data_IF_120705129828
#
_entry.id   IF_120705129828
#
_cell.length_a   1.000
_cell.length_b   1.000
_cell.length_c   1.000
_cell.angle_alpha   90.00
_cell.angle_beta   90.00
_cell.angle_gamma   90.00
#
_symmetry.space_group_name_H-M   'P 1'
#
loop_
_entity.id
_entity.type
_entity.pdbx_description
1 polymer ?
#
# COMPACT_ATOMS: atom_id res chain seq x y z
N UNK A 1 30.61 -3.09 12.07
CA UNK A 1 29.91 -2.77 13.42
C UNK A 1 30.36 -3.60 14.45
N UNK A 2 30.08 -3.06 15.60
CA UNK A 2 30.33 -3.41 16.74
C UNK A 2 28.45 -2.99 17.65
N UNK A 3 28.27 -4.62 18.10
CA UNK A 3 26.86 -3.88 18.72
C UNK A 3 26.34 -4.93 19.94
N UNK A 4 25.42 -4.73 20.48
CA UNK A 4 25.55 -5.40 22.25
C UNK A 4 24.30 -5.17 23.04
N UNK A 5 23.35 -5.91 24.09
CA UNK A 5 22.16 -5.62 24.24
C UNK A 5 22.43 -6.00 25.69
N UNK A 6 21.60 -5.35 26.81
CA UNK A 6 21.85 -5.70 28.42
C UNK A 6 19.57 -6.02 28.24
N UNK A 7 19.27 -7.07 29.14
CA UNK A 7 18.34 -7.22 29.23
C UNK A 7 18.16 -7.43 30.49
N UNK A 8 17.31 -6.63 31.68
CA UNK A 8 17.41 -7.20 33.32
C UNK A 8 16.48 -7.05 33.95
N UNK A 9 15.99 -7.76 34.77
CA UNK A 9 14.78 -8.12 35.10
C UNK A 9 14.74 -9.17 36.35
N UNK A 10 14.25 -8.60 37.55
CA UNK A 10 14.00 -9.68 38.52
C UNK A 10 14.30 -11.53 38.16
N UNK A 11 13.59 -11.93 37.34
CA UNK A 11 13.83 -13.06 37.13
C UNK A 11 14.78 -13.41 35.96
N UNK A 12 15.09 -12.43 35.43
CA UNK A 12 15.70 -12.54 34.26
C UNK A 12 16.93 -11.72 33.79
N UNK A 13 18.50 -11.92 33.80
CA UNK A 13 19.37 -11.52 33.19
C UNK A 13 19.83 -11.59 31.71
N UNK A 14 20.16 -10.91 30.95
CA UNK A 14 21.24 -11.29 29.48
C UNK A 14 21.91 -10.02 28.91
N UNK A 15 23.02 -10.63 28.58
CA UNK A 15 23.66 -9.66 27.73
C UNK A 15 24.73 -10.35 26.51
N UNK A 16 24.35 -9.29 25.56
CA UNK A 16 24.86 -9.78 24.26
C UNK A 16 25.70 -9.00 23.64
N UNK A 17 27.05 -9.65 23.26
CA UNK A 17 27.79 -8.52 22.51
C UNK A 17 27.78 -9.30 20.93
N UNK A 18 28.49 -8.70 19.69
CA UNK A 18 28.42 -9.29 18.32
C UNK A 18 29.45 -8.12 17.58
N UNK A 19 29.97 -8.96 16.82
CA UNK A 19 30.56 -7.96 15.84
C UNK A 19 30.08 -8.18 14.20
N UNK A 20 29.62 -7.37 13.41
CA UNK A 20 29.47 -8.01 12.05
C UNK A 20 30.54 -7.07 11.24
N UNK A 21 31.06 -7.34 9.54
CA UNK A 21 31.87 -6.61 9.20
C UNK A 21 31.26 -7.05 7.37
N UNK A 22 31.11 -6.29 6.70
CA UNK A 22 31.12 -6.73 5.34
C UNK A 22 32.02 -6.63 5.01
N UNK A 23 32.56 -7.77 4.43
CA UNK A 23 34.40 -8.32 3.70
C UNK A 23 33.87 -8.00 2.33
N UNK A 24 33.38 -7.23 1.82
CA UNK A 24 33.18 -6.86 0.54
C UNK A 24 32.47 -7.87 -0.49
N UNK A 25 33.75 -8.47 -1.71
CA UNK A 25 33.20 -9.80 -2.48
C UNK A 25 32.78 -10.77 -1.89
N UNK A 26 32.88 -10.94 -0.78
CA UNK A 26 32.51 -12.42 0.08
C UNK A 26 31.18 -11.90 0.39
N UNK A 27 30.96 -10.41 0.72
CA UNK A 27 29.19 -10.66 1.62
C UNK A 27 29.67 -9.90 3.21
N UNK A 28 28.72 -10.21 4.07
CA UNK A 28 28.77 -9.63 5.18
C UNK A 28 28.16 -11.28 6.70
N UNK A 29 29.27 -10.68 7.20
CA UNK A 29 29.62 -11.96 8.02
C UNK A 29 29.35 -11.02 9.46
N UNK A 30 28.33 -12.22 10.41
CA UNK A 30 27.96 -11.35 11.68
C UNK A 30 27.75 -12.51 12.96
N UNK A 31 28.80 -12.25 13.95
CA UNK A 31 28.90 -13.10 15.15
C UNK A 31 28.54 -12.43 16.08
N UNK A 32 27.64 -13.00 17.17
CA UNK A 32 27.15 -13.21 18.13
C UNK A 32 27.13 -13.40 19.35
N UNK A 33 27.73 -13.57 20.86
CA UNK A 33 27.44 -14.27 22.12
C UNK A 33 26.45 -13.70 23.11
N UNK A 34 25.50 -14.67 22.97
CA UNK A 34 24.71 -13.72 24.04
C UNK A 34 24.98 -14.95 25.27
N UNK A 35 24.61 -14.34 26.88
CA UNK A 35 24.57 -14.83 28.28
C UNK A 35 23.27 -14.78 28.78
N UNK A 36 22.74 -15.57 29.20
CA UNK A 36 21.40 -15.50 30.13
C UNK A 36 21.49 -16.14 31.81
N UNK A 37 21.05 -15.27 32.90
CA UNK A 37 20.20 -16.30 34.17
C UNK A 37 19.36 -15.92 34.59
N UNK A 38 18.62 -17.13 33.95
CA UNK A 38 16.88 -17.30 34.56
C UNK A 38 16.57 -17.81 35.48
N UNK A 39 15.88 -16.95 36.60
CA UNK A 39 15.20 -17.60 37.72
C UNK A 39 14.24 -18.58 37.60
N UNK A 40 14.48 -19.76 38.28
CA UNK A 40 13.60 -20.94 37.68
C UNK A 40 12.72 -20.88 39.26
N UNK A 41 11.91 -21.95 39.88
CA UNK A 41 11.51 -22.02 41.25
C UNK A 41 12.24 -23.02 42.14
N UNK A 42 13.45 -23.70 41.46
CA UNK A 42 14.22 -24.47 41.61
C UNK A 42 15.60 -23.89 42.32
N UNK A 43 16.46 -23.18 40.88
CA UNK A 43 17.26 -22.22 40.66
C UNK A 43 18.13 -21.13 40.24
N UNK A 44 19.06 -20.97 39.97
CA UNK A 44 19.48 -19.88 38.90
C UNK A 44 19.66 -20.57 37.78
N UNK A 45 19.43 -20.33 36.49
CA UNK A 45 20.13 -21.49 35.49
C UNK A 45 20.76 -20.40 34.48
N UNK A 46 22.00 -20.72 34.11
CA UNK A 46 22.55 -19.90 33.23
C UNK A 46 23.21 -20.74 31.76
N UNK A 47 23.11 -19.64 30.82
CA UNK A 47 23.44 -20.41 29.96
C UNK A 47 23.45 -19.44 28.76
N UNK A 48 24.19 -19.86 27.68
CA UNK A 48 24.60 -19.23 26.37
C UNK A 48 24.33 -19.42 25.06
N UNK A 49 24.21 -18.66 24.08
CA UNK A 49 23.89 -18.64 22.72
C UNK A 49 24.96 -17.99 21.96
N UNK A 50 25.26 -19.26 20.84
CA UNK A 50 26.44 -18.29 19.40
C UNK A 50 25.49 -18.62 18.85
N UNK A 51 25.38 -17.19 17.88
CA UNK A 51 25.13 -16.92 16.64
C UNK A 51 26.03 -16.48 15.44
N UNK A 52 25.56 -17.44 14.45
CA UNK A 52 26.71 -16.59 13.64
C UNK A 52 25.46 -16.69 11.95
N UNK A 53 25.65 -15.46 11.33
CA UNK A 53 24.74 -15.11 10.33
C UNK A 53 25.35 -14.43 8.88
N UNK A 54 24.94 -14.82 7.54
CA UNK A 54 25.62 -14.55 6.36
C UNK A 54 24.63 -13.61 5.49
N UNK A 55 25.11 -12.53 4.93
CA UNK A 55 24.37 -12.57 3.20
C UNK A 55 25.55 -12.43 2.46
N UNK A 56 24.85 -12.14 1.27
CA UNK A 56 25.99 -12.19 0.15
C UNK A 56 24.63 -12.21 -1.20
N UNK A 57 24.77 -10.91 -1.81
CA UNK A 57 24.56 -10.58 -3.06
C UNK A 57 25.62 -10.85 -4.46
N UNK A 58 25.31 -12.00 -5.30
CA UNK A 58 26.62 -12.08 -6.27
C UNK A 58 25.82 -11.35 -7.08
N UNK A 59 26.66 -10.34 -7.86
CA UNK A 59 25.66 -9.46 -8.51
C UNK A 59 26.11 -9.76 -10.11
N UNK A 60 27.25 -10.47 -10.20
CA UNK A 60 27.56 -11.66 -11.49
C UNK A 60 26.80 -12.73 -11.95
N UNK A 61 26.32 -13.26 -10.95
CA UNK A 61 24.91 -14.56 -11.20
C UNK A 61 23.81 -13.73 -10.89
N UNK A 62 23.38 -12.36 -10.94
CA UNK A 62 22.53 -12.53 -9.65
C UNK A 62 21.56 -13.56 -9.18
N UNK A 63 22.61 -14.10 -7.94
CA UNK A 63 22.42 -14.91 -7.01
C UNK A 63 22.24 -14.20 -5.45
N UNK A 64 21.16 -14.44 -4.82
CA UNK A 64 20.49 -13.44 -3.81
C UNK A 64 20.81 -14.80 -2.49
N UNK A 65 21.52 -14.90 -1.74
CA UNK A 65 22.03 -15.63 -0.11
C UNK A 65 21.46 -14.11 0.53
N UNK A 66 20.21 -14.12 0.46
CA UNK A 66 19.89 -13.74 1.69
C UNK A 66 19.56 -13.63 3.08
N UNK A 67 19.60 -14.19 3.54
CA UNK A 67 20.02 -14.70 4.95
C UNK A 67 20.49 -16.25 4.98
N UNK A 68 21.60 -16.91 5.12
CA UNK A 68 22.36 -18.01 5.92
C UNK A 68 22.37 -17.56 7.49
N UNK A 69 21.82 -18.36 8.31
CA UNK A 69 22.14 -18.41 9.64
C UNK A 69 21.96 -19.54 10.76
N UNK A 70 22.87 -19.91 11.46
CA UNK A 70 22.94 -20.56 12.46
C UNK A 70 23.17 -20.12 14.06
N UNK A 71 22.35 -20.92 14.85
CA UNK A 71 22.34 -20.28 16.22
C UNK A 71 22.62 -21.57 16.79
N UNK A 72 23.34 -21.77 17.79
CA UNK A 72 23.51 -22.82 19.08
C UNK A 72 22.96 -22.53 19.96
N UNK A 73 22.53 -23.25 20.91
CA UNK A 73 22.01 -22.57 22.26
C UNK A 73 22.20 -23.95 23.57
N UNK A 74 22.62 -23.01 24.67
CA UNK A 74 23.45 -24.50 25.93
C UNK A 74 22.06 -24.51 26.06
N UNK A 75 22.14 -25.74 26.78
CA UNK A 75 20.90 -26.50 27.85
C UNK A 75 20.03 -25.94 28.49
N UNK A 76 20.78 -24.53 28.82
CA UNK A 76 20.18 -24.09 29.78
C UNK A 76 19.97 -22.66 29.25
N UNK A 77 20.24 -21.94 28.56
CA UNK A 77 19.95 -20.79 27.74
C UNK A 77 18.12 -20.99 27.85
N UNK A 78 18.04 -19.84 28.60
CA UNK A 78 16.49 -19.44 27.70
C UNK A 78 16.62 -17.74 27.73
N UNK A 79 15.62 -17.50 26.76
CA UNK A 79 14.86 -16.19 26.11
C UNK A 79 14.46 -15.67 27.48
N UNK A 80 14.14 -13.73 27.74
CA UNK A 80 13.27 -13.82 28.49
C UNK A 80 11.71 -14.51 28.16
N UNK A 81 11.28 -14.84 27.35
CA UNK A 81 9.99 -15.00 27.16
C UNK A 81 9.93 -16.45 27.66
N UNK A 82 10.87 -17.11 27.66
CA UNK A 82 11.00 -18.78 28.27
C UNK A 82 10.62 -18.44 29.55
N UNK A 83 12.09 -17.42 30.24
CA UNK A 83 12.20 -17.52 31.48
C UNK A 83 10.80 -16.99 32.36
N UNK A 84 9.89 -16.07 31.38
CA UNK A 84 8.47 -15.70 32.41
C UNK A 84 7.33 -17.19 32.29
N UNK A 85 7.65 -18.01 31.23
CA UNK A 85 6.50 -19.13 31.08
C UNK A 85 7.37 -20.14 32.25
N UNK A 86 8.53 -19.97 32.08
CA UNK A 86 9.22 -21.58 33.30
C UNK A 86 8.85 -21.15 34.50
N UNK A 87 8.41 -19.68 34.72
CA UNK A 87 7.90 -19.87 36.44
C UNK A 87 6.60 -20.02 36.58
N UNK A 88 5.92 -20.32 35.60
CA UNK A 88 4.64 -20.52 35.30
C UNK A 88 3.60 -22.19 35.43
N UNK A 89 4.67 -23.01 34.75
CA UNK A 89 4.52 -24.52 34.40
C UNK A 89 5.64 -25.33 34.07
N UNK A 90 6.08 -26.25 34.92
CA UNK A 90 6.89 -27.38 34.74
C UNK A 90 7.20 -27.70 33.75
N UNK A 91 6.13 -28.14 32.42
CA UNK A 91 6.17 -28.45 31.16
C UNK A 91 6.93 -27.91 30.23
N UNK A 92 7.52 -26.64 30.81
CA UNK A 92 8.16 -25.85 28.99
C UNK A 92 9.57 -26.23 29.41
N UNK A 93 10.09 -27.41 30.27
CA UNK A 93 11.51 -27.25 30.39
C UNK A 93 11.68 -28.35 29.27
N UNK A 94 10.78 -28.82 28.61
CA UNK A 94 10.79 -30.00 27.17
C UNK A 94 11.23 -29.25 26.07
N UNK A 95 10.90 -27.85 25.60
CA UNK A 95 10.77 -27.38 24.61
C UNK A 95 12.49 -26.33 24.14
N UNK A 96 12.97 -26.82 24.91
CA UNK A 96 14.28 -26.02 24.92
C UNK A 96 15.36 -26.32 23.66
N UNK A 97 14.81 -25.25 22.85
CA UNK A 97 16.15 -25.39 21.12
C UNK A 97 17.53 -25.58 21.37
N UNK A 98 18.30 -26.38 21.21
CA UNK A 98 19.58 -26.77 20.62
C UNK A 98 20.40 -26.05 19.56
N UNK A 99 19.36 -25.68 18.23
CA UNK A 99 19.93 -24.98 17.29
C UNK A 99 18.58 -24.92 16.49
N UNK A 100 19.06 -23.54 16.02
CA UNK A 100 18.22 -23.19 14.97
C UNK A 100 18.75 -22.73 13.65
N UNK A 101 18.90 -23.19 12.52
CA UNK A 101 19.25 -23.40 10.91
C UNK A 101 18.08 -22.66 10.25
N UNK A 102 18.82 -21.81 9.33
CA UNK A 102 17.52 -21.09 8.80
C UNK A 102 18.69 -20.55 7.57
N UNK A 103 18.20 -20.73 6.23
CA UNK A 103 18.85 -20.73 4.93
C UNK A 103 17.97 -19.93 3.80
N UNK A 104 18.29 -18.65 2.88
CA UNK A 104 17.56 -18.60 2.02
C UNK A 104 17.85 -17.99 0.93
N UNK A 105 18.15 -19.20 -0.49
CA UNK A 105 18.64 -18.70 -1.50
C UNK A 105 17.64 -18.37 -2.59
N UNK A 106 18.19 -17.80 -2.85
CA UNK A 106 17.34 -16.95 -4.61
C UNK A 106 18.47 -16.94 -5.93
N UNK A 107 18.08 -17.06 -6.99
CA UNK A 107 18.46 -17.57 -8.43
C UNK A 107 17.63 -17.22 -9.19
N UNK A 108 18.37 -15.85 -9.73
CA UNK A 108 17.83 -15.64 -10.89
C UNK A 108 18.49 -15.96 -12.03
N UNK A 109 17.99 -17.02 -13.03
CA UNK A 109 18.43 -17.91 -14.21
C UNK A 109 18.15 -16.88 -15.65
N UNK A 110 18.08 -15.34 -15.62
CA UNK A 110 17.75 -14.95 -16.62
C UNK A 110 15.91 -15.19 -17.45
N UNK A 111 16.02 -15.31 -18.44
CA UNK A 111 15.28 -15.60 -19.39
C UNK A 111 14.68 -16.95 -19.07
N UNK A 112 15.46 -18.17 -18.32
CA UNK A 112 15.12 -19.53 -17.85
C UNK A 112 13.96 -19.36 -16.35
N UNK A 113 14.06 -18.03 -15.92
CA UNK A 113 13.26 -18.04 -14.42
C UNK A 113 14.19 -17.73 -13.51
N UNK A 114 13.47 -17.86 -12.51
CA UNK A 114 13.86 -17.92 -10.96
C UNK A 114 14.17 -19.11 -9.94
N UNK A 115 14.66 -19.27 -9.23
CA UNK A 115 14.66 -20.70 -8.37
C UNK A 115 14.98 -19.53 -6.98
N UNK A 116 13.99 -20.37 -6.03
CA UNK A 116 14.39 -20.20 -4.80
C UNK A 116 14.44 -21.26 -3.56
N UNK A 117 14.98 -21.21 -2.85
CA UNK A 117 15.48 -22.24 -1.66
C UNK A 117 15.45 -21.71 -0.31
N UNK A 118 14.19 -22.42 0.46
CA UNK A 118 14.06 -21.79 2.09
C UNK A 118 14.73 -23.35 2.70
N UNK A 119 15.34 -23.24 3.89
CA UNK A 119 15.81 -24.45 4.44
C UNK A 119 15.57 -23.74 5.99
N UNK A 120 14.61 -24.16 7.13
CA UNK A 120 14.85 -23.89 7.87
C UNK A 120 14.86 -25.67 9.06
N UNK A 121 15.42 -25.73 9.94
CA UNK A 121 16.11 -26.67 11.12
C UNK A 121 15.76 -26.11 12.67
N UNK A 122 14.94 -26.53 13.14
CA UNK A 122 14.83 -26.85 14.83
C UNK A 122 15.40 -27.92 15.54
N UNK A 123 16.59 -27.90 16.11
CA UNK A 123 17.02 -28.93 17.02
C UNK A 123 16.79 -28.50 18.69
N UNK A 124 16.18 -29.86 18.98
CA UNK A 124 15.59 -29.28 20.41
C UNK A 124 16.70 -29.89 21.30
N UNK A 125 17.05 -29.90 22.35
CA UNK A 125 17.51 -31.00 23.47
C UNK A 125 16.86 -32.21 23.64
N UNK A 126 15.95 -32.37 24.32
CA UNK A 126 14.93 -33.39 25.03
C UNK A 126 14.21 -34.24 23.37
N UNK A 127 13.68 -33.50 22.78
CA UNK A 127 12.54 -33.66 21.67
C UNK A 127 13.39 -34.09 20.25
N UNK A 128 12.87 -34.48 19.45
CA UNK A 128 13.18 -34.38 17.94
C UNK A 128 13.09 -32.98 17.18
N UNK A 129 13.50 -32.73 15.94
CA UNK A 129 13.81 -31.62 15.17
C UNK A 129 12.95 -31.35 14.20
N UNK A 130 12.31 -30.32 13.96
CA UNK A 130 11.65 -29.74 13.52
C UNK A 130 11.90 -29.01 11.62
N UNK A 131 12.20 -29.88 10.52
CA UNK A 131 12.46 -29.27 9.11
C UNK A 131 11.37 -28.97 8.63
N UNK A 132 11.87 -27.75 7.68
CA UNK A 132 11.14 -27.11 6.34
C UNK A 132 11.85 -26.82 5.12
N UNK A 133 11.78 -27.55 4.24
CA UNK A 133 12.20 -27.03 3.02
C UNK A 133 11.32 -27.03 2.06
N UNK A 134 11.43 -25.56 1.95
CA UNK A 134 10.65 -24.95 0.52
C UNK A 134 11.57 -24.90 -1.02
N UNK A 135 11.25 -25.59 -1.96
CA UNK A 135 12.05 -25.27 -3.19
C UNK A 135 11.15 -24.65 -4.38
N UNK A 136 10.91 -23.59 -5.00
CA UNK A 136 10.44 -22.80 -5.68
C UNK A 136 11.57 -22.49 -7.14
N UNK A 137 9.96 -23.08 -8.25
CA UNK A 137 10.76 -21.98 -9.16
C UNK A 137 9.53 -21.07 -10.23
N UNK A 138 9.92 -20.26 -10.76
CA UNK A 138 9.11 -19.54 -11.35
C UNK A 138 9.31 -19.08 -12.93
N UNK A 139 8.32 -18.65 -13.84
CA UNK A 139 8.81 -18.29 -15.16
C UNK A 139 7.90 -17.20 -14.89
N UNK A 140 8.50 -16.44 -16.00
CA UNK A 140 7.23 -15.37 -16.88
C UNK A 140 7.96 -15.52 -18.16
N UNK A 141 6.71 -16.27 -18.46
CA UNK A 141 6.37 -16.49 -20.63
C UNK A 141 5.75 -15.27 -21.27
N UNK A 142 6.03 -14.21 -21.80
CA UNK A 142 5.34 -13.64 -22.86
C UNK A 142 3.34 -13.11 -21.07
N UNK A 143 4.22 -12.54 -20.10
CA UNK A 143 2.74 -12.44 -19.71
C UNK A 143 1.86 -13.74 -18.95
N UNK A 144 2.36 -14.76 -19.66
CA UNK A 144 2.02 -16.22 -19.09
C UNK A 144 3.01 -16.26 -17.53
N UNK A 145 2.64 -16.71 -16.39
CA UNK A 145 3.02 -17.17 -15.14
C UNK A 145 2.93 -18.16 -14.92
N UNK A 146 4.63 -19.25 -14.69
CA UNK A 146 4.25 -20.18 -14.49
C UNK A 146 4.93 -20.39 -12.71
N UNK A 147 4.68 -21.32 -12.37
CA UNK A 147 5.44 -21.43 -10.66
C UNK A 147 5.36 -22.78 -10.13
N UNK A 148 6.20 -23.34 -9.92
CA UNK A 148 6.23 -24.86 -9.47
C UNK A 148 6.52 -24.88 -8.01
N UNK A 149 6.60 -25.58 -6.97
CA UNK A 149 7.21 -25.28 -5.33
C UNK A 149 6.68 -27.13 -5.30
N UNK A 150 7.27 -27.23 -4.68
CA UNK A 150 8.08 -27.95 -3.15
C UNK A 150 7.97 -28.07 -1.44
N UNK A 151 7.41 -28.22 -1.17
CA UNK A 151 7.72 -27.83 0.40
C UNK A 151 7.43 -29.38 0.95
N UNK A 152 8.49 -29.70 2.01
CA UNK A 152 8.88 -30.83 3.14
C UNK A 152 8.42 -30.31 4.31
N UNK A 153 8.04 -30.42 5.06
CA UNK A 153 7.96 -29.99 6.46
C UNK A 153 7.87 -31.48 7.22
N UNK A 154 8.57 -31.41 8.22
CA UNK A 154 8.98 -32.72 8.96
C UNK A 154 8.79 -32.43 10.39
N UNK A 155 7.82 -32.70 11.23
CA UNK A 155 7.76 -32.44 12.67
C UNK A 155 7.69 -33.78 13.44
N UNK A 156 8.55 -34.65 13.81
CA UNK A 156 8.34 -35.52 14.41
C UNK A 156 7.86 -35.63 16.42
N UNK A 157 7.95 -33.98 16.81
CA UNK A 157 6.40 -33.82 17.98
C UNK A 157 5.15 -33.90 17.21
N UNK A 158 4.77 -33.89 16.16
CA UNK A 158 3.67 -33.79 15.93
C UNK A 158 3.36 -34.71 14.71
N UNK A 159 4.12 -35.95 14.70
CA UNK A 159 4.51 -37.14 13.73
C UNK A 159 3.38 -36.63 12.19
N UNK A 160 3.94 -35.39 11.92
CA UNK A 160 3.58 -34.63 10.55
C UNK A 160 4.73 -34.87 10.00
N UNK A 161 4.74 -35.58 9.10
CA UNK A 161 5.94 -35.73 7.72
C UNK A 161 4.92 -35.65 6.21
N UNK A 162 5.34 -34.67 5.63
CA UNK A 162 4.19 -34.23 4.71
C UNK A 162 5.04 -33.55 3.49
N UNK A 163 5.17 -34.03 2.51
CA UNK A 163 5.83 -33.56 1.02
C UNK A 163 4.84 -33.04 0.40
N UNK A 164 4.53 -31.19 0.17
CA UNK A 164 3.45 -31.02 -0.93
C UNK A 164 4.30 -30.82 -1.76
N UNK A 165 3.62 -30.86 -3.24
CA UNK A 165 4.07 -30.29 -4.35
C UNK A 165 3.05 -29.01 -5.28
N UNK A 166 3.38 -28.01 -5.66
CA UNK A 166 2.11 -27.37 -5.98
C UNK A 166 3.23 -26.73 -7.38
N UNK A 167 2.14 -26.51 -8.15
CA UNK A 167 1.65 -25.87 -9.72
C UNK A 167 0.73 -25.22 -9.63
N UNK A 168 1.04 -23.74 -10.34
CA UNK A 168 0.70 -22.54 -10.64
C UNK A 168 0.79 -22.02 -11.90
N UNK A 169 -0.48 -22.08 -12.70
CA UNK A 169 -0.22 -21.62 -14.48
C UNK A 169 -1.00 -20.39 -14.40
N UNK A 170 -0.67 -19.08 -14.43
CA UNK A 170 -2.03 -18.16 -15.09
C UNK A 170 -1.62 -17.46 -16.16
N UNK A 171 -2.39 -17.46 -17.58
CA UNK A 171 -2.75 -16.99 -18.08
C UNK A 171 -3.47 -15.51 -18.51
N UNK A 172 -2.49 -14.54 -18.88
CA UNK A 172 -3.58 -13.46 -19.32
C UNK A 172 -4.53 -13.63 -20.50
N UNK A 173 -5.56 -13.34 -20.37
CA UNK A 173 -7.05 -12.66 -21.54
C UNK A 173 -7.02 -11.71 -21.83
N UNK A 174 -6.17 -10.83 -21.29
CA UNK A 174 -6.37 -9.49 -21.97
C UNK A 174 -6.22 -8.90 -23.65
N UNK A 175 -5.75 -9.85 -23.92
CA UNK A 175 -5.61 -9.83 -26.11
C UNK A 175 -6.70 -10.61 -26.34
N UNK A 176 -7.87 -11.45 -25.73
CA UNK A 176 -8.84 -12.06 -25.97
C UNK A 176 -10.11 -11.24 -26.15
N UNK A 177 -10.12 -10.50 -24.41
CA UNK A 177 -11.15 -10.33 -23.88
C UNK A 177 -11.26 -8.81 -23.93
N UNK A 178 -10.31 -7.76 -24.38
CA UNK A 178 -10.11 -6.45 -24.06
C UNK A 178 -10.27 -6.05 -22.08
N UNK A 179 -10.30 -7.06 -21.68
CA UNK A 179 -10.11 -6.58 -20.05
C UNK A 179 -9.29 -7.25 -19.52
N UNK A 180 -8.43 -6.42 -18.18
CA UNK A 180 -7.74 -7.03 -17.55
C UNK A 180 -8.23 -8.52 -16.82
N UNK A 181 -7.75 -9.50 -17.08
CA UNK A 181 -8.28 -10.49 -16.94
C UNK A 181 -7.44 -11.90 -16.96
N UNK A 182 -7.52 -13.10 -15.82
CA UNK A 182 -6.56 -13.85 -16.15
C UNK A 182 -7.11 -15.56 -15.89
N UNK A 183 -7.01 -16.46 -16.92
CA UNK A 183 -7.14 -18.01 -16.40
C UNK A 183 -6.12 -18.35 -15.64
N UNK A 184 -7.01 -19.19 -14.24
CA UNK A 184 -5.63 -20.04 -13.22
C UNK A 184 -5.84 -21.12 -13.35
N UNK A 185 -4.60 -21.44 -13.45
CA UNK A 185 -5.04 -23.35 -13.02
C UNK A 185 -3.67 -23.79 -12.08
N UNK A 186 -4.38 -24.47 -10.55
CA UNK A 186 -3.48 -24.69 -9.85
C UNK A 186 -3.68 -25.89 -9.37
N UNK A 187 -2.76 -27.04 -9.37
CA UNK A 187 -2.60 -28.10 -8.64
C UNK A 187 -1.71 -28.23 -7.21
N UNK A 188 -2.10 -29.20 -6.47
CA UNK A 188 -1.50 -29.48 -4.94
C UNK A 188 -1.56 -30.55 -4.56
N UNK A 189 -0.61 -31.40 -4.28
CA UNK A 189 -0.73 -32.61 -4.29
C UNK A 189 0.25 -33.08 -3.11
N UNK A 190 -0.40 -33.49 -1.82
CA UNK A 190 0.29 -33.94 -0.45
C UNK A 190 0.52 -35.41 -0.25
N UNK A 191 1.66 -35.48 0.19
CA UNK A 191 1.82 -37.07 0.85
C UNK A 191 1.58 -37.61 1.72
N UNK A 192 0.13 -36.76 2.44
CA UNK A 192 -0.62 -37.32 3.40
C UNK A 192 -2.38 -37.41 2.94
N UNK A 193 -2.21 -36.01 1.96
CA UNK A 193 -3.63 -35.91 1.68
C UNK A 193 -4.28 -35.73 -0.46
N UNK A 194 -5.26 -35.86 -0.46
CA UNK A 194 -5.50 -36.05 -1.68
C UNK A 194 -5.40 -34.67 -2.78
N UNK A 195 -5.12 -34.82 -3.99
CA UNK A 195 -4.37 -34.22 -4.93
C UNK A 195 -5.85 -33.38 -5.55
N UNK A 196 -5.53 -32.27 -5.29
CA UNK A 196 -6.43 -30.67 -5.48
C UNK A 196 -5.83 -30.09 -6.65
N UNK A 197 -7.12 -30.28 -7.65
CA UNK A 197 -7.37 -29.29 -9.18
C UNK A 197 -7.67 -28.52 -8.67
N UNK A 198 -7.37 -26.56 -9.26
CA UNK A 198 -8.19 -25.31 -9.17
C UNK A 198 -7.90 -24.99 -10.46
N UNK A 199 -9.20 -24.99 -10.72
CA UNK A 199 -9.45 -24.00 -12.42
C UNK A 199 -10.06 -23.07 -11.78
N UNK A 200 -10.08 -21.44 -12.47
CA UNK A 200 -10.68 -20.42 -11.70
C UNK A 200 -10.26 -19.32 -12.83
N UNK A 201 -11.17 -18.02 -12.76
CA UNK A 201 -10.39 -16.88 -13.58
C UNK A 201 -10.81 -15.95 -12.75
N UNK A 202 -9.66 -14.91 -12.91
CA UNK A 202 -9.81 -14.13 -12.12
C UNK A 202 -9.57 -12.83 -12.50
N UNK A 203 -10.08 -11.08 -12.56
CA UNK A 203 -9.81 -10.09 -13.16
C UNK A 203 -10.21 -8.97 -12.33
N UNK A 204 -9.91 -7.70 -12.95
CA UNK A 204 -10.51 -6.38 -12.31
C UNK A 204 -10.96 -5.26 -13.32
N UNK A 205 -11.53 -4.83 -12.92
CA UNK A 205 -12.67 -3.57 -13.42
C UNK A 205 -12.95 -2.52 -12.51
N UNK A 206 -13.51 -1.69 -13.77
CA UNK A 206 -13.99 -0.47 -13.23
C UNK A 206 -12.62 0.68 -12.36
N UNK A 207 -11.52 0.72 -13.58
CA UNK A 207 -10.53 1.28 -13.29
C UNK A 207 -9.62 0.45 -11.79
N UNK A 208 -9.61 -0.83 -12.06
CA UNK A 208 -9.16 -1.30 -10.67
C UNK A 208 -9.83 -1.43 -9.17
N UNK A 209 -11.17 -0.65 -9.26
CA UNK A 209 -12.27 -0.65 -8.20
C UNK A 209 -12.44 -2.12 -7.67
N UNK A 210 -12.98 -2.88 -8.50
CA UNK A 210 -13.64 -4.06 -8.23
C UNK A 210 -12.05 -5.22 -8.63
N UNK A 211 -12.07 -6.17 -7.34
CA UNK A 211 -11.15 -7.16 -7.56
C UNK A 211 -12.37 -8.36 -8.13
N UNK A 212 -12.25 -9.37 -8.60
CA UNK A 212 -13.27 -10.59 -8.85
C UNK A 212 -12.37 -11.95 -8.89
N UNK A 213 -12.74 -13.19 -8.62
CA UNK A 213 -12.10 -14.43 -8.88
C UNK A 213 -13.61 -15.21 -8.53
N UNK A 214 -13.34 -16.00 -9.42
CA UNK A 214 -14.56 -17.70 -9.57
C UNK A 214 -13.51 -18.40 -9.73
N UNK A 215 -12.99 -19.39 -9.24
CA UNK A 215 -12.76 -20.67 -9.20
C UNK A 215 -13.52 -22.50 -8.75
N UNK A 216 -13.34 -23.10 -9.51
CA UNK A 216 -14.17 -24.64 -9.51
C UNK A 216 -12.31 -25.55 -8.69
N UNK A 217 -12.82 -25.75 -7.48
CA UNK A 217 -11.77 -27.21 -6.93
C UNK A 217 -12.45 -28.53 -7.37
N UNK A 218 -11.41 -29.59 -7.79
CA UNK A 218 -11.82 -31.16 -7.82
C UNK A 218 -10.88 -31.56 -6.86
N UNK A 219 -11.33 -32.60 -5.67
CA UNK A 219 -10.37 -33.25 -5.00
C UNK A 219 -10.24 -34.55 -5.89
N UNK A 220 -9.06 -35.11 -5.96
CA UNK A 220 -9.22 -36.30 -6.02
C UNK A 220 -9.13 -37.25 -5.23
N UNK A 221 -10.29 -38.09 -4.92
CA UNK A 221 -10.38 -38.46 -3.85
C UNK A 221 -11.27 -39.81 -4.55
N UNK A 222 -11.83 -41.08 -3.67
CA UNK A 222 -12.55 -41.95 -4.27
C UNK A 222 -13.27 -41.98 -4.46
N UNK A 223 -14.28 -40.44 -3.72
CA UNK A 223 -15.62 -39.45 -4.22
C UNK A 223 -15.87 -38.15 -4.99
N UNK A 224 -14.36 -37.88 -5.59
CA UNK A 224 -14.41 -36.67 -6.39
C UNK A 224 -14.89 -35.70 -5.74
N UNK A 225 -14.89 -35.14 -4.63
CA UNK A 225 -15.15 -33.60 -4.06
C UNK A 225 -14.83 -32.57 -4.66
N UNK A 226 -16.25 -31.83 -5.02
CA UNK A 226 -16.16 -30.37 -5.77
C UNK A 226 -16.27 -29.60 -4.73
N UNK A 227 -15.81 -28.67 -5.13
CA UNK A 227 -15.90 -26.98 -4.22
C UNK A 227 -15.80 -26.46 -5.38
N UNK A 228 -16.70 -24.94 -4.89
CA UNK A 228 -16.81 -23.74 -5.99
C UNK A 228 -16.55 -22.75 -4.79
N UNK A 229 -16.14 -21.70 -5.65
CA UNK A 229 -15.30 -20.57 -4.71
C UNK A 229 -16.01 -19.00 -5.73
N UNK A 230 -16.19 -18.53 -5.26
CA UNK A 230 -16.35 -17.07 -5.76
C UNK A 230 -16.11 -15.96 -4.77
N UNK A 231 -14.97 -14.92 -5.23
CA UNK A 231 -15.15 -13.52 -4.37
C UNK A 231 -15.21 -12.28 -5.49
N UNK A 232 -15.14 -11.25 -4.65
CA UNK A 232 -14.91 -10.02 -4.70
C UNK A 232 -15.21 -9.08 -4.05
N UNK A 233 -14.45 -8.02 -4.68
CA UNK A 233 -14.04 -6.70 -3.36
C UNK A 233 -14.45 -5.90 -4.34
N UNK A 234 -14.67 -4.44 -3.95
CA UNK A 234 -15.28 -3.19 -4.61
C UNK A 234 -14.55 -2.22 -3.32
N UNK A 235 -13.34 -1.10 -3.93
CA UNK A 235 -12.66 -0.09 -3.23
C UNK A 235 -13.43 1.15 -3.53
N UNK A 236 -14.30 1.66 -3.04
CA UNK A 236 -14.87 2.67 -3.14
C UNK A 236 -14.50 3.71 -2.17
N UNK A 237 -14.93 5.25 -2.57
CA UNK A 237 -14.41 6.30 -2.07
C UNK A 237 -14.53 6.31 -0.22
N UNK A 238 -15.49 5.93 0.19
CA UNK A 238 -15.87 5.32 1.68
C UNK A 238 -15.45 4.52 2.24
N UNK A 239 -14.60 3.19 1.85
CA UNK A 239 -14.32 2.30 2.26
C UNK A 239 -14.10 1.11 1.28
N UNK A 240 -13.60 -0.41 1.65
CA UNK A 240 -13.62 -1.17 0.40
C UNK A 240 -14.68 -2.59 1.20
N UNK A 241 -15.59 -3.03 0.42
CA UNK A 241 -16.48 -4.00 0.46
C UNK A 241 -16.43 -5.40 0.03
N UNK A 242 -16.07 -6.68 0.78
CA UNK A 242 -15.50 -7.68 0.08
C UNK A 242 -17.21 -8.64 0.10
N UNK A 243 -16.94 -9.97 -0.78
CA UNK A 243 -18.34 -11.01 -0.67
C UNK A 243 -17.04 -12.20 -0.64
N UNK A 244 -17.42 -13.08 -0.30
CA UNK A 244 -16.98 -14.57 -0.54
C UNK A 244 -18.17 -15.39 -0.38
N UNK A 245 -17.63 -16.56 -1.22
CA UNK A 245 -19.03 -17.66 -1.08
C UNK A 245 -18.22 -18.52 -1.82
N UNK A 246 -18.27 -19.93 -0.74
CA UNK A 246 -17.27 -20.97 -0.98
C UNK A 246 -18.76 -22.41 -0.46
N UNK A 247 -18.34 -23.39 -1.33
CA UNK A 247 -19.59 -24.62 -1.58
C UNK A 247 -19.10 -25.62 -1.70
N UNK A 248 -19.01 -26.46 -1.41
CA UNK A 248 -18.47 -28.26 -1.05
C UNK A 248 -19.41 -28.75 -0.49
N UNK A 249 -19.17 -29.95 -0.89
CA UNK A 249 -20.63 -31.28 -0.62
C UNK A 249 -20.99 -30.97 0.71
N UNK A 250 -21.03 -30.72 1.87
CA UNK A 250 -20.79 -30.57 3.39
C UNK A 250 -21.10 -29.34 4.15
N UNK A 251 -20.47 -28.14 3.17
CA UNK A 251 -20.42 -26.99 3.73
C UNK A 251 -20.84 -25.95 2.47
N UNK A 252 -21.49 -24.52 3.09
CA UNK A 252 -21.86 -23.64 2.50
C UNK A 252 -21.70 -22.42 2.87
N UNK A 253 -20.45 -21.39 2.66
CA UNK A 253 -20.01 -20.57 3.71
C UNK A 253 -20.58 -19.41 2.63
N UNK A 254 -20.63 -18.07 3.38
CA UNK A 254 -20.84 -16.89 2.27
C UNK A 254 -20.32 -15.86 3.60
N UNK A 255 -19.63 -14.91 3.29
CA UNK A 255 -18.33 -14.17 4.20
C UNK A 255 -18.84 -12.55 3.11
N UNK A 256 -18.78 -12.04 4.15
CA UNK A 256 -18.74 -10.25 3.66
C UNK A 256 -17.99 -9.55 4.72
N UNK A 257 -17.05 -8.71 4.02
CA UNK A 257 -15.96 -7.86 5.05
C UNK A 257 -16.04 -5.94 4.24
N UNK A 258 -16.36 -5.22 5.52
CA UNK A 258 -16.27 -3.90 5.10
C UNK A 258 -15.08 -3.36 5.97
N UNK A 259 -14.28 -2.72 5.30
CA UNK A 259 -13.34 -2.18 6.11
C UNK A 259 -13.13 -0.42 5.51
N UNK A 260 -12.67 0.28 6.39
CA UNK A 260 -12.45 1.58 6.02
C UNK A 260 -12.10 2.81 6.73
N UNK A 261 -11.40 3.96 6.35
CA UNK A 261 -10.91 4.65 7.79
C UNK A 261 -12.16 5.74 7.90
N UNK A 262 -11.63 6.57 8.82
CA UNK A 262 -12.65 7.59 9.68
C UNK A 262 -11.55 8.43 10.31
N UNK A 263 -11.50 9.96 9.75
CA UNK A 263 -10.73 11.35 10.66
C UNK A 263 -11.91 12.00 11.24
N UNK A 264 -11.90 12.05 12.26
CA UNK A 264 -12.10 13.53 12.73
C UNK A 264 -11.48 14.61 12.82
N UNK A 265 -11.79 15.96 12.43
CA UNK A 265 -11.02 16.68 12.50
C UNK A 265 -11.64 17.90 12.22
N UNK A 266 -10.75 19.09 12.18
CA UNK A 266 -11.55 20.42 12.46
C UNK A 266 -12.78 21.14 11.60
N UNK A 267 -12.89 20.48 10.63
CA UNK A 267 -14.05 20.27 9.46
C UNK A 267 -15.11 19.67 9.52
N UNK A 268 -15.01 18.29 10.60
CA UNK A 268 -16.12 17.43 10.55
C UNK A 268 -15.46 16.27 10.71
N UNK A 269 -16.14 15.37 10.39
CA UNK A 269 -15.61 13.40 10.09
C UNK A 269 -15.85 13.06 8.87
N UNK A 270 -14.31 13.04 8.10
CA UNK A 270 -14.30 11.89 7.11
C UNK A 270 -13.68 10.92 6.64
N UNK A 271 -15.02 9.98 6.02
CA UNK A 271 -14.55 8.42 5.75
C UNK A 271 -13.71 8.36 4.77
N UNK A 272 -12.96 7.16 4.35
CA UNK A 272 -12.50 6.78 3.32
C UNK A 272 -12.11 5.83 3.39
N UNK A 273 -11.41 5.11 2.65
CA UNK A 273 -10.47 4.05 2.64
C UNK A 273 -9.29 3.49 4.04
N UNK A 274 -9.14 2.42 4.25
CA UNK A 274 -8.56 1.76 5.76
C UNK A 274 -7.15 3.02 5.66
N UNK A 275 -6.66 3.20 6.65
CA UNK A 275 -5.59 4.17 7.21
C UNK A 275 -4.57 3.56 7.36
N UNK A 276 -3.45 3.57 6.73
CA UNK A 276 -2.21 3.56 8.01
C UNK A 276 -1.81 4.27 8.71
N UNK A 277 -0.88 4.13 9.44
CA UNK A 277 -0.04 4.86 10.44
C UNK A 277 0.38 6.53 10.09
N UNK A 278 0.19 6.46 8.93
CA UNK A 278 0.82 7.84 8.58
C UNK A 278 -0.16 8.22 6.70
N UNK A 279 -0.94 9.22 7.45
CA UNK A 279 -2.19 9.61 5.67
C UNK A 279 -2.53 11.11 5.76
N UNK A 280 -2.38 11.19 4.96
CA UNK A 280 -3.13 12.70 4.81
C UNK A 280 -4.10 12.79 4.95
N UNK A 281 -5.30 14.07 4.88
CA UNK A 281 -6.22 14.54 5.02
C UNK A 281 -6.43 15.75 3.49
N UNK A 282 -7.09 15.29 2.87
CA UNK A 282 -7.20 15.82 1.52
C UNK A 282 -8.72 16.50 1.49
N UNK A 283 -8.40 17.72 1.64
CA UNK A 283 -9.25 19.25 1.50
C UNK A 283 -9.51 19.82 0.11
N UNK A 284 -10.01 19.55 -0.72
CA UNK A 284 -10.77 20.65 -1.62
C UNK A 284 -12.35 21.11 -1.62
N UNK A 285 -12.20 22.08 -0.60
CA UNK A 285 -13.95 22.38 -0.03
C UNK A 285 -14.71 22.79 -1.53
N UNK A 286 -16.06 22.31 -1.53
CA UNK A 286 -16.96 21.98 -2.56
C UNK A 286 -16.52 21.49 -3.98
N UNK A 287 -15.70 20.67 -4.38
CA UNK A 287 -15.40 19.89 -4.90
C UNK A 287 -15.48 18.57 -4.79
N UNK A 288 -16.94 17.71 -5.48
CA UNK A 288 -17.53 16.50 -4.93
C UNK A 288 -16.66 15.34 -5.85
N UNK A 289 -16.08 14.01 -5.90
CA UNK A 289 -16.27 13.26 -6.70
C UNK A 289 -14.47 13.67 -7.20
N UNK A 290 -13.74 14.28 -6.71
CA UNK A 290 -12.62 14.47 -7.62
C UNK A 290 -11.68 13.57 -6.85
N UNK A 291 -11.17 12.98 -7.87
CA UNK A 291 -10.27 11.69 -7.81
C UNK A 291 -8.55 12.08 -7.04
N UNK A 292 -8.30 11.47 -6.44
CA UNK A 292 -6.89 11.77 -5.57
C UNK A 292 -6.28 10.39 -6.90
N UNK A 293 -4.79 10.72 -7.22
CA UNK A 293 -4.15 9.55 -7.35
C UNK A 293 -2.95 8.78 -6.60
N UNK A 294 -3.15 7.94 -6.75
CA UNK A 294 -2.64 6.43 -5.87
C UNK A 294 -3.18 5.68 -6.02
N UNK A 295 -4.30 5.34 -4.68
CA UNK A 295 -5.47 4.23 -4.59
C UNK A 295 -6.59 4.10 -5.60
N UNK A 296 -6.93 3.11 -6.28
CA UNK A 296 -8.17 3.12 -6.79
C UNK A 296 -9.44 3.27 -5.90
N UNK A 297 -10.00 3.89 -6.64
CA UNK A 297 -11.36 4.64 -5.65
C UNK A 297 -11.77 5.74 -4.99
N UNK A 298 -10.73 6.25 -4.64
CA UNK A 298 -10.23 7.41 -4.11
C UNK A 298 -10.49 8.76 -4.09
N UNK A 299 -11.70 9.40 -3.78
CA UNK A 299 -12.60 10.31 -4.23
C UNK A 299 -13.00 11.39 -2.91
N UNK A 300 -13.10 12.77 -3.00
CA UNK A 300 -13.79 13.86 -2.62
C UNK A 300 -14.65 13.28 -2.42
N UNK A 301 -15.45 13.22 -1.14
CA UNK A 301 -16.85 13.39 -0.64
C UNK A 301 -17.69 14.88 -1.05
N UNK A 302 -18.98 14.83 -0.78
CA UNK A 302 -20.09 15.72 -0.90
C UNK A 302 -19.49 16.91 -0.38
N UNK A 303 -18.60 16.97 0.75
CA UNK A 303 -18.19 18.42 1.02
C UNK A 303 -16.59 18.83 0.47
N UNK A 304 -16.43 18.02 -0.23
CA UNK A 304 -14.44 18.21 -0.70
C UNK A 304 -13.92 17.39 0.19
N UNK A 305 -13.69 16.09 0.74
CA UNK A 305 -12.54 15.79 2.00
C UNK A 305 -12.71 14.35 1.26
N UNK A 306 -11.54 14.22 1.36
CA UNK A 306 -11.24 12.42 1.67
C UNK A 306 -9.86 12.45 1.64
N UNK A 307 -9.63 10.63 2.13
CA UNK A 307 -8.45 10.48 3.05
C UNK A 307 -7.17 9.86 1.91
N UNK A 308 -6.01 10.36 1.86
CA UNK A 308 -4.94 9.48 1.04
C UNK A 308 -4.40 8.69 2.14
N UNK A 309 -4.61 7.58 2.09
CA UNK A 309 -4.45 6.10 3.01
C UNK A 309 -3.13 6.28 3.21
N UNK A 310 -2.22 6.42 2.65
CA UNK A 310 -0.22 5.85 2.79
C UNK A 310 0.13 6.73 2.36
N UNK A 311 1.06 7.31 3.05
CA UNK A 311 2.40 8.43 2.92
C UNK A 311 3.56 8.03 3.37
N UNK A 312 4.44 7.83 3.28
CA UNK A 312 6.26 7.47 3.56
C UNK A 312 6.09 8.58 4.79
N UNK A 313 6.90 7.80 5.89
CA UNK A 313 6.95 9.06 6.84
C UNK A 313 8.88 9.88 6.66
N UNK A 314 9.14 11.01 6.91
CA UNK A 314 10.26 11.49 6.66
C UNK A 314 10.87 11.46 5.35
N UNK A 315 9.83 11.36 4.29
CA UNK A 315 10.03 12.00 3.00
C UNK A 315 9.02 12.86 2.05
N UNK A 316 9.42 12.83 0.67
CA UNK A 316 8.60 13.58 0.18
C UNK A 316 7.47 13.28 -0.49
N UNK A 317 5.49 13.58 -0.09
CA UNK A 317 4.91 12.68 -0.63
C UNK A 317 3.99 14.08 -1.50
N UNK A 318 3.92 13.30 -2.38
CA UNK A 318 2.88 14.30 -3.67
C UNK A 318 1.43 13.28 -3.99
N UNK A 319 0.53 14.47 -3.29
CA UNK A 319 -0.81 14.15 -3.05
C UNK A 319 -1.59 14.64 -4.60
N UNK A 320 -2.04 14.49 -5.44
CA UNK A 320 -2.62 14.89 -6.62
C UNK A 320 -3.97 14.32 -6.86
N UNK A 321 -4.63 15.48 -7.37
CA UNK A 321 -5.83 15.68 -7.74
C UNK A 321 -5.76 15.60 -9.73
N UNK A 322 -6.77 14.61 -9.79
CA UNK A 322 -6.78 14.27 -11.13
C UNK A 322 -7.54 15.21 -12.14
N UNK A 323 -7.66 16.37 -12.31
CA UNK A 323 -8.14 17.42 -13.42
C UNK A 323 -9.04 17.22 -14.09
N UNK A 324 -8.92 16.00 -14.61
CA UNK A 324 -10.18 15.18 -15.82
C UNK A 324 -10.99 14.97 -15.36
N UNK A 325 -11.65 14.31 -13.51
CA UNK A 325 -12.46 14.04 -12.39
C UNK A 325 -12.56 15.39 -12.18
N UNK A 326 -12.57 16.16 -12.45
CA UNK A 326 -13.32 17.94 -11.70
C UNK A 326 -14.42 18.06 -12.26
N UNK A 327 -15.44 18.33 -11.50
CA UNK A 327 -17.02 18.79 -11.86
C UNK A 327 -16.56 19.73 -13.03
N UNK A 328 -17.50 20.02 -13.66
CA UNK A 328 -17.40 20.95 -15.21
C UNK A 328 -16.81 22.86 -14.52
N UNK A 329 -17.86 23.37 -14.00
CA UNK A 329 -17.82 24.49 -12.58
C UNK A 329 -16.96 24.45 -11.63
N UNK A 330 -15.86 23.76 -11.61
CA UNK A 330 -14.98 23.83 -10.77
C UNK A 330 -13.79 24.04 -11.67
N UNK A 331 -12.37 24.49 -10.65
CA UNK A 331 -11.10 24.55 -10.73
C UNK A 331 -9.87 24.74 -9.46
N UNK A 332 -9.53 23.78 -9.93
CA UNK A 332 -7.94 23.40 -8.57
C UNK A 332 -6.74 24.16 -9.93
N UNK A 333 -6.14 25.30 -8.93
CA UNK A 333 -5.23 25.89 -9.16
C UNK A 333 -3.30 25.22 -9.40
N UNK A 334 -3.61 24.52 -8.05
CA UNK A 334 -2.67 23.69 -7.99
C UNK A 334 -3.27 22.27 -7.25
N UNK A 335 -2.89 21.25 -8.97
CA UNK A 335 -3.26 19.91 -8.52
C UNK A 335 -2.45 19.30 -7.62
N UNK A 336 -1.38 19.35 -7.13
CA UNK A 336 -0.44 18.86 -6.50
C UNK A 336 0.26 19.69 -5.38
N UNK A 337 0.14 18.85 -3.98
CA UNK A 337 0.46 19.13 -2.88
C UNK A 337 1.76 18.12 -2.65
N UNK A 338 2.56 18.83 -2.01
CA UNK A 338 3.82 17.89 -1.69
C UNK A 338 3.83 18.25 -0.10
N UNK A 339 3.81 17.39 0.51
CA UNK A 339 3.97 16.93 2.48
C UNK A 339 4.75 16.25 2.71
N UNK A 340 6.06 16.41 3.75
CA UNK A 340 6.88 15.45 4.47
C UNK A 340 5.86 15.13 6.11
N UNK A 341 5.94 14.35 5.89
CA UNK A 341 4.77 13.66 7.38
C UNK A 341 5.77 12.72 8.36
N UNK A 342 5.38 13.25 10.14
CA UNK A 342 6.65 12.33 10.95
C UNK A 342 5.51 11.23 10.63
N UNK A 343 6.09 10.02 10.94
CA UNK A 343 5.66 8.72 11.60
C UNK A 343 4.50 8.72 12.17
N UNK A 344 3.22 8.42 12.25
CA UNK A 344 1.66 8.36 13.03
C UNK A 344 0.86 10.18 12.55
N UNK A 345 1.90 10.78 11.56
CA UNK A 345 0.95 12.10 11.40
C UNK A 345 -0.55 12.10 10.05
N UNK A 346 -1.03 12.99 10.67
CA UNK A 346 -2.73 12.90 9.95
C UNK A 346 -2.18 14.37 9.44
N UNK A 347 -1.48 14.39 8.42
CA UNK A 347 -1.09 15.92 7.47
C UNK A 347 -2.24 16.36 6.65
N UNK A 348 -2.45 17.88 6.67
CA UNK A 348 -3.71 18.56 5.84
C UNK A 348 -3.08 18.78 4.31
N UNK A 349 -3.21 18.12 3.11
CA UNK A 349 -3.14 18.75 2.04
C UNK A 349 -4.83 19.71 1.24
N UNK A 350 -4.34 20.74 1.59
CA UNK A 350 -5.17 21.92 1.43
C UNK A 350 -5.15 23.03 -0.11
N UNK A 351 -6.16 22.20 -0.88
CA UNK A 351 -6.15 22.85 -2.30
C UNK A 351 -7.14 23.92 -2.38
N UNK A 352 -6.70 24.89 -2.62
CA UNK A 352 -7.44 25.99 -3.43
C UNK A 352 -8.27 25.75 -4.64
N UNK A 353 -9.59 25.59 -4.34
CA UNK A 353 -10.86 25.58 -5.21
C UNK A 353 -11.91 26.65 -5.19
N UNK A 354 -11.77 26.71 -6.84
CA UNK A 354 -12.94 27.80 -7.54
C UNK A 354 -14.28 27.17 -7.69
N UNK A 355 -15.55 27.53 -7.00
CA UNK A 355 -16.36 26.60 -7.55
C UNK A 355 -17.11 27.66 -8.35
N UNK A 356 -17.67 27.71 -9.42
CA UNK A 356 -18.25 28.34 -10.51
C UNK A 356 -18.39 28.03 -12.18
N UNK A 357 -18.81 29.09 -12.81
CA UNK A 357 -18.55 28.80 -14.22
C UNK A 357 -17.10 29.41 -14.39
N UNK A 358 -16.79 28.64 -15.52
CA UNK A 358 -15.40 29.12 -15.63
C UNK A 358 -15.62 30.00 -16.89
N UNK A 359 -14.71 31.19 -17.75
CA UNK A 359 -15.24 31.71 -18.34
C UNK A 359 -13.29 32.30 -19.14
N UNK A 360 -13.79 32.21 -20.50
CA UNK A 360 -12.62 32.94 -21.14
C UNK A 360 -13.19 34.85 -21.37
N UNK A 361 -12.41 35.67 -20.79
CA UNK A 361 -13.42 36.44 -20.57
C UNK A 361 -12.13 37.74 -22.28
N UNK A 362 -12.94 38.63 -22.80
CA UNK A 362 -12.13 39.45 -23.78
C UNK A 362 -12.56 40.85 -23.08
N UNK A 363 -11.45 41.21 -22.54
CA UNK A 363 -11.87 42.93 -22.21
C UNK A 363 -11.00 43.81 -22.73
N UNK A 364 -11.94 44.83 -23.11
CA UNK A 364 -11.30 46.14 -24.06
C UNK A 364 -11.28 46.94 -22.78
N UNK A 365 -10.83 48.19 -22.84
CA UNK A 365 -10.92 49.59 -22.23
C UNK A 365 -11.87 50.60 -22.97
N UNK A 366 -12.18 51.50 -22.70
CA UNK A 366 -13.30 52.63 -23.04
C UNK A 366 -12.83 52.98 -24.57
N UNK A 367 -11.92 53.06 -25.01
CA UNK A 367 -11.05 53.38 -26.15
C UNK A 367 -11.09 52.26 -27.26
N UNK A 368 -11.46 51.29 -26.70
CA UNK A 368 -11.71 49.72 -27.97
C UNK A 368 -9.99 48.90 -27.90
N UNK A 369 -9.27 49.58 -27.70
CA UNK A 369 -7.90 49.10 -27.50
C UNK A 369 -8.13 47.47 -26.45
N UNK A 370 -7.39 46.43 -26.39
CA UNK A 370 -7.76 45.25 -25.65
C UNK A 370 -6.84 45.78 -24.41
N UNK A 371 -6.93 45.51 -23.43
CA UNK A 371 -6.58 45.44 -21.85
C UNK A 371 -5.14 45.10 -21.86
N UNK A 372 -3.95 45.85 -21.23
CA UNK A 372 -2.78 45.20 -21.55
C UNK A 372 -2.58 43.79 -20.77
N UNK A 373 -1.47 43.64 -21.13
CA UNK A 373 -0.83 41.53 -20.75
C UNK A 373 -0.35 41.61 -19.88
N UNK A 374 -0.76 41.35 -18.46
CA UNK A 374 0.13 41.34 -17.45
C UNK A 374 -1.30 41.97 -16.34
N UNK A 375 -2.24 42.45 -17.10
CA UNK A 375 -3.06 43.08 -15.77
C UNK A 375 -3.35 41.98 -14.95
N UNK A 376 -3.69 41.99 -13.45
CA UNK A 376 -4.59 41.50 -12.81
C UNK A 376 -5.91 41.27 -12.81
N UNK A 377 -6.18 40.59 -12.88
CA UNK A 377 -8.33 40.70 -12.54
C UNK A 377 -7.97 39.91 -11.13
N UNK A 378 -8.75 40.52 -10.29
CA UNK A 378 -9.27 40.02 -8.73
C UNK A 378 -10.85 40.07 -8.43
N UNK A 379 -11.29 38.49 -8.64
CA UNK A 379 -12.52 38.63 -8.07
C UNK A 379 -12.94 38.67 -6.88
N UNK A 380 -13.61 39.78 -6.32
CA UNK A 380 -13.42 39.37 -4.83
C UNK A 380 -14.93 39.46 -4.24
N UNK A 381 -15.29 38.79 -2.99
CA UNK A 381 -16.66 38.62 -2.78
C UNK A 381 -17.04 39.52 -2.04
N UNK A 382 -18.64 39.80 -1.65
CA UNK A 382 -19.07 40.89 -1.07
C UNK A 382 -18.65 41.55 0.12
N UNK A 383 -17.57 40.71 1.12
CA UNK A 383 -16.88 40.96 2.25
C UNK A 383 -15.73 41.46 1.87
N UNK A 384 -14.97 41.92 0.43
CA UNK A 384 -13.78 42.32 -0.19
C UNK A 384 -12.53 40.81 -0.45
N UNK A 385 -13.14 39.45 -0.08
CA UNK A 385 -12.12 38.93 0.27
C UNK A 385 -11.67 38.65 -1.07
N UNK A 386 -10.52 37.95 -2.18
CA UNK A 386 -10.28 37.89 -3.18
C UNK A 386 -10.80 36.53 -3.41
N UNK A 387 -11.61 36.17 -3.91
CA UNK A 387 -12.16 34.05 -4.55
C UNK A 387 -10.93 33.67 -5.32
N UNK A 388 -11.00 34.55 -6.34
CA UNK A 388 -9.94 34.29 -7.63
C UNK A 388 -9.12 35.60 -8.49
N UNK A 389 -8.16 35.15 -8.82
CA UNK A 389 -7.19 35.77 -9.44
C UNK A 389 -6.66 35.65 -10.95
N UNK A 390 -6.79 36.35 -11.79
CA UNK A 390 -6.07 35.96 -12.87
C UNK A 390 -5.39 36.95 -13.99
N UNK A 391 -4.62 36.40 -14.94
CA UNK A 391 -3.71 37.48 -15.68
C UNK A 391 -4.37 36.91 -17.07
N UNK A 392 -4.29 38.48 -17.17
CA UNK A 392 -4.32 38.44 -18.65
C UNK A 392 -3.32 38.99 -19.79
N UNK A 393 -3.73 37.81 -20.59
CA UNK A 393 -2.83 37.47 -21.59
C UNK A 393 -3.13 38.46 -23.12
N UNK A 394 -2.90 37.67 -24.28
CA UNK A 394 -2.93 38.34 -25.28
C UNK A 394 -4.24 38.77 -25.83
N UNK A 395 -4.35 39.50 -26.95
CA UNK A 395 -5.69 40.19 -26.94
C UNK A 395 -6.46 40.86 -26.22
N UNK A 396 -6.25 41.27 -24.79
CA UNK A 396 -7.21 41.16 -23.87
C UNK A 396 -7.95 39.92 -23.43
N UNK A 397 -7.77 38.93 -23.45
CA UNK A 397 -8.08 38.07 -23.13
C UNK A 397 -7.87 37.24 -21.87
N UNK A 398 -8.40 36.80 -20.58
CA UNK A 398 -8.56 36.12 -19.26
C UNK A 398 -8.93 34.92 -19.35
N UNK A 399 -8.99 33.56 -18.37
CA UNK A 399 -9.54 32.67 -18.03
C UNK A 399 -9.58 32.80 -16.84
N UNK A 400 -10.61 33.32 -16.26
CA UNK A 400 -11.30 33.38 -15.14
C UNK A 400 -12.61 32.28 -14.61
N UNK A 401 -11.84 31.72 -13.40
CA UNK A 401 -12.74 30.38 -12.61
C UNK A 401 -13.20 31.23 -11.64
N UNK A 402 -14.86 30.20 -11.40
CA UNK A 402 -15.44 30.82 -9.90
C UNK A 402 -16.21 31.93 -10.34
N UNK A 403 -17.11 31.97 -11.23
CA UNK A 403 -17.49 32.84 -12.06
C UNK A 403 -19.13 32.87 -11.37
N UNK A 404 -20.08 33.52 -10.81
CA UNK A 404 -21.34 32.99 -10.58
C UNK A 404 -22.37 34.41 -10.93
N UNK A 405 -23.50 34.41 -11.42
CA UNK A 405 -24.38 35.52 -11.36
C UNK A 405 -23.91 36.75 -12.42
N UNK A 406 -23.81 38.34 -11.60
CA UNK A 406 -23.46 39.54 -11.93
C UNK A 406 -22.24 39.86 -10.82
N UNK A 407 -20.98 39.56 -11.25
CA UNK A 407 -20.22 40.52 -10.24
C UNK A 407 -19.27 41.69 -10.82
N UNK A 408 -18.02 42.27 -10.38
CA UNK A 408 -17.36 43.01 -10.58
C UNK A 408 -15.88 42.37 -10.29
N UNK A 409 -15.11 42.76 -11.38
CA UNK A 409 -14.02 42.15 -11.66
C UNK A 409 -12.94 43.67 -11.56
N UNK A 410 -11.99 43.68 -10.83
CA UNK A 410 -11.27 44.38 -10.18
C UNK A 410 -9.96 44.48 -11.04
N UNK A 411 -9.97 45.50 -12.30
CA UNK A 411 -8.83 45.10 -13.22
C UNK A 411 -7.33 46.10 -12.31
N UNK A 412 -5.94 45.34 -12.73
CA UNK A 412 -4.69 46.23 -11.89
C UNK A 412 -3.54 45.90 -13.02
N UNK A 413 -3.12 46.69 -13.23
CA UNK A 413 -1.72 46.68 -13.75
C UNK A 413 -0.63 47.78 -13.29
N UNK A 414 -1.14 48.68 -12.19
CA UNK A 414 0.09 49.42 -11.81
C UNK A 414 -0.86 49.59 -10.48
N UNK A 415 0.11 50.86 -9.84
CA UNK A 415 -0.24 51.01 -8.09
C UNK A 415 -0.93 52.08 -7.87
N UNK A 416 -0.96 52.94 -8.69
CA UNK A 416 -1.84 54.25 -9.11
C UNK A 416 -3.41 54.17 -9.24
N UNK A 417 -4.07 55.09 -8.60
CA UNK A 417 -5.87 54.70 -8.73
C UNK A 417 -6.41 54.97 -10.02
N UNK A 418 -5.14 55.26 -10.57
CA UNK A 418 -5.60 55.40 -12.67
C UNK A 418 -5.17 54.61 -13.06
N UNK A 419 -4.60 53.33 -12.52
CA UNK A 419 -3.66 51.86 -12.65
C UNK A 419 -4.73 50.66 -12.90
N UNK A 420 -6.02 51.07 -12.41
CA UNK A 420 -7.48 50.03 -11.93
C UNK A 420 -8.38 50.36 -12.77
N UNK A 421 -9.17 49.22 -13.15
CA UNK A 421 -10.57 50.05 -13.72
C UNK A 421 -11.39 48.27 -13.47
N UNK A 422 -13.25 48.76 -13.56
CA UNK A 422 -13.69 47.61 -12.89
C UNK A 422 -14.39 47.04 -14.25
N UNK A 423 -14.74 45.68 -14.32
CA UNK A 423 -15.41 44.83 -15.80
C UNK A 423 -16.05 44.42 -14.51
N UNK A 424 -17.54 44.91 -15.93
CA UNK A 424 -18.57 44.30 -14.98
C UNK A 424 -19.14 42.94 -16.18
N UNK A 425 -19.39 41.48 -15.69
CA UNK A 425 -19.78 40.93 -16.17
C UNK A 425 -21.31 40.31 -16.17
N UNK A 426 -21.95 39.85 -17.05
CA UNK A 426 -23.29 38.77 -16.49
C UNK A 426 -22.84 37.52 -16.74
N UNK A 427 -23.22 36.40 -16.51
CA UNK A 427 -23.25 35.06 -16.78
C UNK A 427 -24.78 34.95 -17.47
N UNK A 428 -24.64 34.23 -18.64
CA UNK A 428 -26.12 33.90 -18.87
C UNK A 428 -26.46 32.86 -18.30
N UNK A 429 -27.83 32.73 -17.71
CA UNK A 429 -28.38 31.46 -16.39
C UNK A 429 -28.23 29.83 -17.50
N UNK A 430 -28.00 30.09 -18.41
CA UNK A 430 -28.21 28.48 -18.83
C UNK A 430 -26.75 27.36 -19.31
N UNK A 431 -25.35 28.12 -19.38
CA UNK A 431 -24.09 28.13 -19.92
C UNK A 431 -23.81 26.99 -18.54
N UNK A 432 -24.67 25.77 -17.37
CA UNK A 432 -23.83 24.99 -16.99
C UNK A 432 -23.18 23.70 -17.63
N UNK A 433 -21.75 23.77 -18.07
CA UNK A 433 -21.17 22.92 -18.52
C UNK A 433 -20.29 22.98 -19.75
N UNK A 434 -19.64 24.14 -20.11
CA UNK A 434 -18.80 24.78 -21.02
C UNK A 434 -18.00 25.68 -20.68
N UNK A 435 -16.65 26.02 -20.54
CA UNK A 435 -16.47 27.13 -20.70
C UNK A 435 -16.93 28.76 -21.33
N UNK A 436 -17.49 29.49 -20.64
CA UNK A 436 -18.32 30.87 -21.64
C UNK A 436 -17.44 31.74 -22.00
N UNK A 437 -17.76 32.09 -23.12
CA UNK A 437 -16.93 32.94 -23.61
C UNK A 437 -17.65 34.31 -23.43
N UNK A 438 -17.25 35.28 -22.75
CA UNK A 438 -17.55 36.59 -22.45
C UNK A 438 -17.02 37.89 -22.91
N UNK A 439 -17.35 38.92 -22.90
CA UNK A 439 -16.96 40.04 -23.62
C UNK A 439 -17.05 41.26 -22.08
N UNK A 440 -15.68 41.90 -21.90
CA UNK A 440 -15.84 42.93 -20.69
C UNK A 440 -15.60 44.39 -21.62
N UNK A 441 -15.95 45.48 -20.72
CA UNK A 441 -15.26 46.54 -21.29
C UNK A 441 -14.94 46.93 -19.32
N UNK A 442 -13.68 47.56 -19.50
CA UNK A 442 -13.12 48.34 -18.56
C UNK A 442 -13.30 49.31 -18.42
N UNK A 443 -14.63 50.12 -17.21
CA UNK A 443 -14.69 51.13 -16.91
C UNK A 443 -13.69 51.79 -15.77
#
# INVERSE_FOLDING_TARGET
>A
TLFGGVQWVNIYNSYAIGASKDIGEYGALSFDWKTSVSKTDTSNENGHAYGIRYNKNIAQTNTEVSLASHYYYSKNYRTFSEAIHSSEHDEFYDKNKKSTTSMLLSQALGSLGSVNLSYNYDKYWKHEGKKSIIASYGKNLNGVSLSLSYTKSTSKISEENEDLFSFLLSVPLQKLTNHEMYATYQNSSSSKHDMNHDLGITGVAFNSQLTWQARGQIEDKSKNQKATFLNASWRGTYGEIGANYSHNEINRDIGMNVSGGVIAHSSGITFGQSISDTAALVEAKGVSGAKVLGLPGVRTDFRGYTISSYLTPYMNNFISIDPTTLPINTDIRQTDIQVVPTEGAIVKAVYKTSVGTNALIRITRTNGKPLALGTVLSLKNNDGVIQSTSIVGEDGQAYVSGLSGVQKLIASWGNKPSDTCTVFYSLPDKNKGQISFLNGVCK
#
